data_IF_404176384208
#
_entry.id   IF_404176384208
#
_cell.length_a   1.000
_cell.length_b   1.000
_cell.length_c   1.000
_cell.angle_alpha   90.00
_cell.angle_beta   90.00
_cell.angle_gamma   90.00
#
_symmetry.space_group_name_H-M   'P 1'
#
loop_
_entity.id
_entity.type
_entity.pdbx_description
1 polymer ?
#
# COMPACT_ATOMS: atom_id res chain seq x y z
N UNK A 1 35.94 -36.50 31.24
CA UNK A 1 36.75 -35.03 30.63
C UNK A 1 36.03 -34.38 29.47
N UNK A 2 34.16 -33.64 30.04
CA UNK A 2 33.80 -32.86 28.60
C UNK A 2 34.65 -31.32 28.07
N UNK A 3 34.69 -31.30 26.79
CA UNK A 3 35.25 -30.60 26.22
C UNK A 3 34.35 -29.51 25.99
N UNK A 4 34.19 -28.57 26.98
CA UNK A 4 33.40 -27.37 26.29
C UNK A 4 33.78 -26.61 25.14
N UNK A 5 33.06 -27.36 23.63
CA UNK A 5 33.85 -26.05 22.64
C UNK A 5 32.71 -25.00 22.49
N UNK A 6 33.22 -23.96 23.09
CA UNK A 6 33.28 -22.22 22.96
C UNK A 6 33.22 -21.82 21.72
N UNK A 7 32.54 -22.03 21.34
CA UNK A 7 31.63 -21.81 19.48
C UNK A 7 31.83 -20.20 19.96
N UNK A 8 32.91 -19.50 19.76
CA UNK A 8 33.07 -18.23 19.68
C UNK A 8 31.68 -18.04 18.74
N UNK A 9 30.68 -17.35 19.05
CA UNK A 9 29.53 -16.50 18.34
C UNK A 9 29.53 -15.05 18.67
N UNK A 10 30.07 -14.95 17.06
CA UNK A 10 30.62 -13.32 17.25
C UNK A 10 29.58 -12.54 16.58
N UNK A 11 28.80 -11.82 17.65
CA UNK A 11 27.47 -10.98 17.43
C UNK A 11 27.48 -9.93 15.98
N UNK A 12 26.51 -10.86 15.33
CA UNK A 12 26.72 -10.00 14.06
C UNK A 12 25.65 -8.80 14.17
N UNK A 13 26.54 -7.03 14.28
CA UNK A 13 25.75 -5.95 14.57
C UNK A 13 24.69 -5.75 13.45
N UNK A 14 25.30 -6.08 12.41
CA UNK A 14 24.07 -6.28 11.51
C UNK A 14 23.18 -7.13 10.97
N UNK A 15 22.82 -7.47 11.90
CA UNK A 15 21.39 -8.78 12.30
C UNK A 15 20.53 -8.21 12.64
N UNK A 16 19.15 -8.30 12.29
CA UNK A 16 17.72 -7.90 12.09
C UNK A 16 17.85 -7.85 13.67
N UNK A 17 17.87 -9.59 13.78
CA UNK A 17 16.98 -10.17 14.90
C UNK A 17 17.91 -9.70 16.66
N UNK A 18 19.29 -9.20 16.44
CA UNK A 18 20.07 -9.03 17.52
C UNK A 18 19.22 -7.93 18.48
N UNK A 19 18.27 -6.81 18.00
CA UNK A 19 17.75 -5.57 18.62
C UNK A 19 16.39 -5.74 18.35
N UNK A 20 15.65 -5.71 19.25
CA UNK A 20 13.94 -5.74 19.08
C UNK A 20 13.77 -4.00 18.76
N UNK A 21 14.31 -2.92 19.10
CA UNK A 21 14.17 -1.65 18.48
C UNK A 21 14.48 -1.58 17.38
N UNK A 22 15.52 -2.09 16.58
CA UNK A 22 16.19 -1.91 15.34
C UNK A 22 15.39 -2.65 14.27
N UNK A 23 14.72 -4.13 14.88
CA UNK A 23 13.69 -4.41 13.72
C UNK A 23 12.71 -3.47 14.01
N UNK A 24 12.01 -3.40 14.80
CA UNK A 24 10.84 -2.46 14.97
C UNK A 24 10.74 -1.17 14.16
N UNK A 25 11.79 -0.55 14.18
CA UNK A 25 11.99 0.78 13.12
C UNK A 25 12.25 0.40 11.73
N UNK A 26 12.82 -1.06 10.66
CA UNK A 26 12.66 -1.67 9.66
C UNK A 26 11.35 -2.05 9.47
N UNK A 27 10.89 -3.31 10.10
CA UNK A 27 9.77 -3.23 10.06
C UNK A 27 8.44 -2.08 9.66
N UNK A 28 8.75 -0.82 10.45
CA UNK A 28 8.02 0.28 9.99
C UNK A 28 8.13 1.08 8.86
N UNK A 29 9.22 1.16 8.67
CA UNK A 29 9.62 1.45 7.58
C UNK A 29 9.17 0.93 6.13
N UNK A 30 9.82 -0.75 6.27
CA UNK A 30 8.81 -1.46 5.20
C UNK A 30 7.27 -1.61 4.98
N UNK A 31 6.73 -1.79 6.04
CA UNK A 31 5.12 -1.65 6.36
C UNK A 31 4.72 -0.40 5.62
N UNK A 32 5.51 1.08 5.89
CA UNK A 32 4.68 2.21 5.53
C UNK A 32 5.19 2.25 4.05
N UNK A 33 6.50 2.19 3.56
CA UNK A 33 6.57 1.89 2.05
C UNK A 33 5.72 1.42 1.27
N UNK A 34 5.35 -0.34 1.75
CA UNK A 34 4.65 -0.88 1.12
C UNK A 34 3.11 -0.12 0.87
N UNK A 35 3.03 0.33 2.36
CA UNK A 35 1.39 0.99 1.87
C UNK A 35 1.53 2.05 0.81
N UNK A 36 2.24 2.96 1.33
CA UNK A 36 2.62 4.21 0.23
C UNK A 36 2.73 3.77 -1.05
N UNK A 37 3.40 3.04 -1.58
CA UNK A 37 3.17 2.23 -2.87
C UNK A 37 1.87 1.97 -3.37
N UNK A 38 1.31 1.11 -2.73
CA UNK A 38 0.24 0.91 -2.98
C UNK A 38 -1.29 2.08 -3.08
N UNK A 39 -1.19 2.69 -2.14
CA UNK A 39 -1.78 3.58 -1.49
C UNK A 39 -1.56 4.24 -3.19
N UNK A 40 -0.62 4.89 -4.00
CA UNK A 40 -0.13 5.37 -5.03
C UNK A 40 -0.71 4.84 -6.28
N UNK A 41 -0.28 3.53 -6.68
CA UNK A 41 -0.80 2.60 -7.40
C UNK A 41 -2.32 2.51 -7.39
N UNK A 42 -3.15 2.69 -6.31
CA UNK A 42 -4.43 2.50 -6.06
C UNK A 42 -4.95 3.75 -6.82
N UNK A 43 -4.45 4.82 -6.23
CA UNK A 43 -5.01 6.65 -6.86
C UNK A 43 -4.65 6.51 -8.48
N UNK A 44 -3.76 6.09 -8.57
CA UNK A 44 -3.04 5.89 -10.45
C UNK A 44 -4.42 5.38 -11.23
N UNK A 45 -5.02 4.38 -10.77
CA UNK A 45 -5.30 3.25 -11.27
C UNK A 45 -7.00 3.74 -11.44
N UNK A 46 -6.84 4.05 -10.29
CA UNK A 46 -8.73 4.79 -10.53
C UNK A 46 -8.58 6.43 -11.19
N UNK A 47 -7.53 7.01 -11.13
CA UNK A 47 -7.47 8.09 -12.36
C UNK A 47 -7.76 8.08 -13.48
N UNK A 48 -6.95 6.63 -13.65
CA UNK A 48 -6.95 6.14 -15.46
C UNK A 48 -8.01 5.59 -15.89
N UNK A 49 -9.01 5.31 -14.76
CA UNK A 49 -9.99 4.28 -15.31
C UNK A 49 -11.43 5.44 -14.35
N UNK A 50 -11.38 6.91 -14.44
CA UNK A 50 -11.85 7.78 -13.95
C UNK A 50 -13.31 7.13 -14.91
N UNK A 51 -14.56 8.33 -14.65
CA UNK A 51 -15.71 7.81 -15.61
C UNK A 51 -15.49 8.88 -15.85
N UNK A 52 -15.45 8.70 -17.46
CA UNK A 52 -15.54 9.37 -18.62
C UNK A 52 -16.84 9.95 -19.14
N UNK A 53 -17.44 10.87 -19.20
CA UNK A 53 -18.94 11.41 -19.64
C UNK A 53 -19.24 10.87 -20.33
N UNK A 54 -19.94 9.74 -21.05
CA UNK A 54 -20.20 9.89 -22.55
C UNK A 54 -21.38 10.41 -23.17
N UNK A 55 -20.96 11.41 -23.90
CA UNK A 55 -22.00 12.76 -24.33
C UNK A 55 -23.11 12.23 -25.50
N UNK A 56 -22.55 11.13 -25.96
CA UNK A 56 -23.50 10.72 -27.19
C UNK A 56 -24.59 9.31 -26.61
N UNK A 57 -24.84 9.61 -25.58
CA UNK A 57 -25.84 8.66 -24.76
C UNK A 57 -27.15 9.62 -24.62
N UNK A 58 -28.46 9.13 -25.56
CA UNK A 58 -29.80 9.72 -25.23
C UNK A 58 -29.99 9.35 -24.06
N UNK A 59 -29.87 10.81 -23.05
CA UNK A 59 -30.40 10.54 -21.57
C UNK A 59 -32.46 10.39 -22.21
N UNK A 60 -33.05 9.91 -21.17
CA UNK A 60 -34.18 9.77 -21.21
C UNK A 60 -34.69 11.41 -20.82
N UNK A 61 -35.90 11.46 -21.21
CA UNK A 61 -36.12 12.88 -21.09
C UNK A 61 -37.05 12.87 -19.70
N UNK A 62 -37.73 11.65 -18.75
CA UNK A 62 -37.76 11.86 -17.41
C UNK A 62 -36.47 11.86 -16.73
N UNK A 63 -35.50 12.14 -16.74
CA UNK A 63 -34.00 12.23 -16.14
C UNK A 63 -33.66 13.58 -15.84
N UNK A 64 -34.46 13.98 -16.38
CA UNK A 64 -33.86 15.49 -16.66
C UNK A 64 -34.22 16.28 -15.43
N UNK A 65 -33.46 16.82 -15.22
CA UNK A 65 -33.58 17.74 -13.84
C UNK A 65 -35.10 18.62 -13.87
N UNK A 66 -35.45 19.23 -15.06
CA UNK A 66 -36.23 20.58 -15.79
C UNK A 66 -37.18 19.50 -16.41
N UNK A 67 -38.33 19.73 -15.71
CA UNK A 67 -39.54 18.91 -16.31
C UNK A 67 -40.36 19.49 -17.68
N UNK A 68 -40.18 18.59 -18.67
CA UNK A 68 -40.94 19.10 -20.00
C UNK A 68 -42.88 18.69 -19.63
N UNK A 69 -43.23 19.49 -19.67
CA UNK A 69 -44.91 19.82 -19.28
C UNK A 69 -45.30 19.96 -21.28
N UNK A 70 -46.01 18.61 -21.49
CA UNK A 70 -46.96 18.78 -22.28
C UNK A 70 -47.99 20.56 -23.17
#
# INVERSE_FOLDING_TARGET
MQTHNQNTHIDNEADIELSKPSKSRFLFLLFFFGFFIFAWAGCYNLYEHKFQKNEDIPVPENTQYEPKYK
#
